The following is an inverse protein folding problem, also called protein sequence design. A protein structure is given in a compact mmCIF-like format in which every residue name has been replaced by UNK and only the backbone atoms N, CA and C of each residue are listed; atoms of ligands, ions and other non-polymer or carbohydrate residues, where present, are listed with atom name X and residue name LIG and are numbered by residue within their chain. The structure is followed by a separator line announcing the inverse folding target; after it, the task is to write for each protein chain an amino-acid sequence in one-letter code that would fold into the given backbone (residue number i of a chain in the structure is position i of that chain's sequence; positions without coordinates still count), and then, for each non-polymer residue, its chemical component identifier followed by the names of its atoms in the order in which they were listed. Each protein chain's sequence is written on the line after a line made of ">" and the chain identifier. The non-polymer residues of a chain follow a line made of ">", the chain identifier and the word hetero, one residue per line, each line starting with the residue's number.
data_IF_289101652853
#
_entry.id   IF_289101652853
#
_cell.length_a   1.000
_cell.length_b   1.000
_cell.length_c   1.000
_cell.angle_alpha   90.00
_cell.angle_beta   90.00
_cell.angle_gamma   90.00
#
_symmetry.space_group_name_H-M   'P 1'
#
loop_
_entity.id
_entity.type
_entity.pdbx_description
1 polymer ?
#
# COMPACT_ATOMS: atom_id res chain seq x y z
N UNK A 1 46.41 -36.44 21.25
CA UNK A 1 45.76 -36.22 22.13
C UNK A 1 44.58 -35.02 21.80
N UNK A 2 43.42 -34.81 21.89
CA UNK A 2 43.02 -36.25 22.92
C UNK A 2 42.40 -36.06 24.12
N UNK A 3 41.23 -35.08 24.01
CA UNK A 3 40.34 -35.59 25.10
C UNK A 3 39.02 -34.74 24.65
N UNK A 4 38.06 -36.17 24.98
CA UNK A 4 36.61 -35.98 25.36
C UNK A 4 36.42 -35.42 26.42
N UNK A 5 34.73 -35.32 26.65
CA UNK A 5 33.90 -35.47 27.65
C UNK A 5 32.78 -34.23 28.07
N UNK A 6 31.61 -34.07 27.85
CA UNK A 6 30.75 -35.38 28.20
C UNK A 6 29.63 -34.73 28.96
N UNK A 7 28.45 -35.30 28.82
CA UNK A 7 26.88 -34.87 28.86
C UNK A 7 26.72 -34.89 30.73
N UNK A 8 25.38 -34.02 30.80
CA UNK A 8 24.87 -34.30 31.87
C UNK A 8 23.35 -33.20 31.46
N UNK A 9 22.18 -33.64 31.02
CA UNK A 9 20.86 -34.47 31.47
C UNK A 9 20.58 -33.22 32.55
N UNK A 10 19.14 -32.69 32.08
CA UNK A 10 17.83 -32.87 33.09
C UNK A 10 18.03 -32.95 34.45
N UNK A 11 17.16 -31.64 34.71
CA UNK A 11 16.64 -31.31 36.32
C UNK A 11 14.92 -31.24 36.30
N UNK A 12 13.98 -32.19 36.01
CA UNK A 12 12.75 -31.02 36.13
C UNK A 12 12.62 -30.60 37.07
N UNK A 13 11.68 -29.48 37.47
CA UNK A 13 11.40 -28.73 38.73
C UNK A 13 9.71 -28.20 37.99
N UNK A 14 8.62 -29.10 39.02
CA UNK A 14 7.36 -28.65 38.86
C UNK A 14 6.78 -27.49 40.12
N UNK A 15 5.69 -27.05 39.92
CA UNK A 15 4.79 -26.17 40.33
C UNK A 15 4.77 -24.61 40.67
N UNK A 16 3.66 -24.21 40.53
CA UNK A 16 3.04 -22.89 41.02
C UNK A 16 3.21 -22.02 40.96
N UNK A 17 2.68 -20.66 39.74
CA UNK A 17 1.88 -19.52 40.50
C UNK A 17 1.68 -18.80 39.41
N UNK A 18 0.23 -17.96 39.79
CA UNK A 18 -1.35 -17.57 39.38
C UNK A 18 -0.43 -16.14 38.83
N UNK A 19 -0.82 -16.07 37.46
CA UNK A 19 -1.01 -14.43 37.41
C UNK A 19 -2.45 -14.39 36.07
N UNK A 20 -3.21 -13.36 37.10
CA UNK A 20 -4.26 -12.89 35.92
C UNK A 20 -4.00 -12.15 34.82
N UNK A 21 -4.45 -12.68 33.49
CA UNK A 21 -4.42 -12.20 32.66
C UNK A 21 -5.54 -11.96 32.00
N UNK A 22 -6.35 -10.87 31.95
CA UNK A 22 -7.52 -10.75 31.38
C UNK A 22 -7.72 -10.59 29.82
N UNK A 23 -7.66 -12.05 29.40
CA UNK A 23 -7.96 -11.61 27.26
C UNK A 23 -9.29 -11.56 27.59
N UNK A 24 -9.41 -10.53 26.65
CA UNK A 24 -10.40 -9.92 25.94
C UNK A 24 -10.73 -10.98 24.92
N UNK A 25 -11.82 -11.25 24.79
CA UNK A 25 -12.26 -12.64 23.58
C UNK A 25 -11.83 -11.99 22.51
N UNK A 26 -11.21 -12.60 21.71
CA UNK A 26 -11.30 -13.21 20.44
C UNK A 26 -11.13 -14.19 20.19
N UNK A 27 -11.92 -14.39 19.04
CA UNK A 27 -12.08 -15.97 18.56
C UNK A 27 -11.87 -15.87 17.29
N UNK A 28 -10.72 -16.59 16.55
CA UNK A 28 -9.73 -16.53 15.80
C UNK A 28 -10.81 -18.21 15.37
N UNK A 29 -11.00 -17.78 13.76
CA UNK A 29 -12.03 -19.11 13.37
C UNK A 29 -10.93 -19.62 12.17
N UNK A 30 -9.91 -20.57 12.59
CA UNK A 30 -9.02 -20.98 11.35
C UNK A 30 -9.88 -22.03 11.02
N UNK A 31 -10.05 -22.16 9.80
CA UNK A 31 -10.51 -23.21 8.62
C UNK A 31 -9.12 -23.52 7.98
N UNK A 32 -8.98 -25.29 8.20
CA UNK A 32 -8.01 -25.90 7.22
C UNK A 32 -8.66 -26.49 6.55
N UNK A 33 -8.46 -26.14 5.24
CA UNK A 33 -9.06 -27.19 4.42
C UNK A 33 -7.72 -28.22 4.23
N UNK A 34 -8.12 -29.60 4.62
CA UNK A 34 -7.12 -30.70 3.96
C UNK A 34 -8.13 -31.33 3.04
N UNK A 35 -7.38 -32.06 1.98
CA UNK A 35 -8.17 -33.13 0.80
C UNK A 35 -7.23 -34.26 1.16
N UNK A 36 -8.49 -35.10 1.13
CA UNK A 36 -8.33 -36.65 1.51
C UNK A 36 -9.22 -37.22 2.64
N UNK A 37 -10.18 -37.73 2.36
CA UNK A 37 -10.46 -39.27 2.85
C UNK A 37 -12.21 -39.55 3.34
N UNK A 38 -12.53 -40.57 2.66
CA UNK A 38 -13.81 -40.71 2.80
C UNK A 38 -13.40 -41.71 4.12
N UNK A 39 -13.82 -41.18 5.79
CA UNK A 39 -14.46 -41.85 6.54
C UNK A 39 -14.03 -41.45 7.96
N UNK A 40 -14.91 -39.88 8.87
CA UNK A 40 -14.39 -39.80 9.55
C UNK A 40 -15.87 -39.35 10.51
N UNK A 41 -16.05 -39.58 11.34
CA UNK A 41 -17.40 -39.43 11.51
C UNK A 41 -17.46 -38.34 12.64
N UNK A 42 -17.99 -37.15 12.45
CA UNK A 42 -18.11 -35.50 13.11
C UNK A 42 -18.40 -35.60 14.11
N UNK A 43 -17.84 -35.40 15.30
CA UNK A 43 -18.00 -35.58 16.66
C UNK A 43 -18.81 -33.99 16.74
N UNK A 44 -20.22 -34.06 16.63
CA UNK A 44 -21.01 -32.71 17.23
C UNK A 44 -20.76 -32.58 18.59
N UNK A 45 -19.85 -31.43 18.76
CA UNK A 45 -20.31 -30.90 20.12
C UNK A 45 -20.84 -29.64 19.63
N UNK A 46 -22.37 -29.94 20.47
CA UNK A 46 -23.07 -28.88 20.18
C UNK A 46 -23.05 -28.65 21.38
N UNK A 47 -22.37 -27.55 22.13
CA UNK A 47 -22.29 -26.75 22.83
C UNK A 47 -23.74 -25.76 22.82
N UNK A 48 -25.11 -26.38 23.92
CA UNK A 48 -25.87 -25.62 23.78
C UNK A 48 -25.47 -24.54 24.57
N UNK A 49 -25.79 -23.35 23.23
CA UNK A 49 -25.91 -21.92 23.34
C UNK A 49 -27.69 -21.92 23.65
N UNK A 50 -27.94 -21.43 25.17
CA UNK A 50 -29.18 -20.98 25.35
C UNK A 50 -29.63 -19.44 24.77
N UNK A 51 -30.73 -19.72 24.03
CA UNK A 51 -31.88 -19.01 23.28
C UNK A 51 -31.22 -17.41 24.02
N UNK A 52 -30.43 -16.66 23.42
CA UNK A 52 -30.58 -14.80 23.77
C UNK A 52 -30.99 -14.66 22.37
N UNK A 53 -32.77 -14.24 22.66
CA UNK A 53 -33.40 -13.62 21.05
C UNK A 53 -33.28 -12.03 21.06
N UNK A 54 -32.17 -11.83 21.37
CA UNK A 54 -32.23 -10.20 21.52
C UNK A 54 -30.88 -9.62 21.01
N UNK A 55 -30.28 -10.56 20.64
CA UNK A 55 -29.23 -10.09 20.26
C UNK A 55 -29.17 -9.92 18.32
N UNK A 56 -30.21 -9.62 18.03
CA UNK A 56 -30.69 -8.70 16.80
C UNK A 56 -28.86 -7.73 16.56
N UNK A 57 -28.40 -8.18 15.25
CA UNK A 57 -27.62 -8.03 14.79
C UNK A 57 -26.96 -5.80 15.48
N UNK A 58 -26.35 -5.97 16.26
CA UNK A 58 -25.97 -4.66 16.10
C UNK A 58 -25.12 -4.93 15.37
N UNK A 59 -25.21 -4.88 13.76
CA UNK A 59 -23.94 -4.23 12.87
C UNK A 59 -23.77 -3.22 13.71
N UNK A 60 -22.64 -2.91 14.44
CA UNK A 60 -21.63 -1.50 14.66
C UNK A 60 -21.14 -1.24 13.23
N UNK A 61 -21.72 -0.36 12.59
CA UNK A 61 -21.29 0.89 11.90
C UNK A 61 -19.86 0.76 12.46
N UNK A 62 -19.17 0.44 11.80
CA UNK A 62 -17.45 0.92 12.28
C UNK A 62 -17.50 2.82 12.14
N UNK A 63 -17.52 3.49 13.15
CA UNK A 63 -17.14 4.78 12.84
C UNK A 63 -15.71 5.02 11.88
N UNK A 64 -16.10 5.34 10.84
CA UNK A 64 -15.08 5.83 9.89
C UNK A 64 -14.06 6.93 10.09
N UNK A 65 -13.04 6.72 10.79
CA UNK A 65 -11.99 8.08 11.65
C UNK A 65 -11.65 8.51 10.10
N UNK A 66 -11.13 9.63 10.63
CA UNK A 66 -10.52 10.49 9.30
C UNK A 66 -8.92 9.62 8.57
N UNK A 67 -8.20 8.71 9.58
CA UNK A 67 -7.14 7.72 9.20
C UNK A 67 -7.52 7.02 8.25
N UNK A 68 -8.65 6.11 8.95
CA UNK A 68 -8.97 5.43 8.13
C UNK A 68 -9.77 5.64 6.32
N UNK A 69 -10.61 6.94 6.43
CA UNK A 69 -10.45 7.29 5.00
C UNK A 69 -9.57 8.08 4.10
N UNK A 70 -8.71 8.21 4.81
CA UNK A 70 -6.90 9.38 4.37
C UNK A 70 -6.42 7.68 3.62
N UNK A 71 -6.05 6.55 4.63
CA UNK A 71 -5.55 5.16 3.69
C UNK A 71 -6.38 4.85 3.36
N UNK A 72 -7.63 4.93 3.05
CA UNK A 72 -8.25 3.95 1.90
C UNK A 72 -7.95 4.78 0.63
N UNK A 73 -8.40 5.96 1.18
CA UNK A 73 -8.53 6.92 -0.49
C UNK A 73 -6.93 6.99 -0.67
N UNK A 74 -5.72 6.77 -0.58
CA UNK A 74 -4.24 6.70 -1.00
C UNK A 74 -3.88 5.27 -1.58
N UNK A 75 -4.77 4.11 -0.51
CA UNK A 75 -4.50 2.97 -0.98
C UNK A 75 -5.18 2.55 -2.61
N UNK A 76 -6.61 3.24 -2.56
CA UNK A 76 -7.22 2.79 -3.47
C UNK A 76 -6.54 3.50 -4.82
N UNK A 77 -5.59 4.93 -4.63
CA UNK A 77 -4.82 5.64 -5.54
C UNK A 77 -3.77 4.48 -6.34
N UNK A 78 -2.83 3.97 -5.06
CA UNK A 78 -2.12 3.02 -5.54
C UNK A 78 -2.55 1.92 -6.22
N UNK A 79 -3.49 1.56 -5.85
CA UNK A 79 -3.99 0.60 -6.68
C UNK A 79 -4.23 0.29 -8.47
N UNK A 80 -5.03 1.91 -8.34
CA UNK A 80 -5.42 2.32 -9.81
C UNK A 80 -4.27 2.60 -10.30
N UNK A 81 -2.91 3.04 -9.83
CA UNK A 81 -1.94 3.61 -10.32
C UNK A 81 -1.02 2.27 -10.66
N UNK A 82 -1.17 1.57 -9.93
CA UNK A 82 -0.45 -0.09 -10.18
C UNK A 82 -0.65 -1.07 -11.10
N UNK A 83 -2.10 -0.93 -11.25
CA UNK A 83 -2.89 -1.27 -12.02
C UNK A 83 -2.27 -0.85 -13.83
N UNK A 84 -2.92 0.63 -13.65
CA UNK A 84 -2.32 1.41 -14.95
C UNK A 84 -0.78 1.01 -15.88
N UNK A 85 0.00 0.96 -14.43
CA UNK A 85 1.49 0.59 -14.81
C UNK A 85 1.78 -0.78 -15.49
N UNK A 86 1.25 -1.51 -15.00
CA UNK A 86 0.88 -3.12 -15.16
C UNK A 86 0.56 -2.65 -16.33
N UNK A 87 -0.46 -2.70 -16.82
CA UNK A 87 -1.23 -2.34 -18.10
C UNK A 87 -0.09 -1.93 -19.23
N UNK A 88 0.17 -0.81 -18.77
CA UNK A 88 1.18 0.18 -19.90
C UNK A 88 2.49 -1.40 -20.34
N UNK A 89 3.06 -1.85 -19.11
CA UNK A 89 4.36 -2.66 -19.37
C UNK A 89 3.73 -3.73 -20.50
N UNK A 90 2.18 -4.33 -20.30
CA UNK A 90 1.76 -5.61 -20.91
C UNK A 90 1.58 -4.86 -22.22
N UNK A 91 0.82 -3.53 -22.65
CA UNK A 91 0.85 -2.51 -24.34
C UNK A 91 2.22 -2.65 -24.62
N UNK A 92 3.17 -2.10 -23.89
CA UNK A 92 4.89 -1.97 -24.52
C UNK A 92 5.43 -3.56 -24.70
N UNK A 93 4.85 -4.74 -24.01
CA UNK A 93 5.02 -5.88 -24.37
C UNK A 93 4.29 -6.23 -26.22
N UNK A 94 3.47 -5.94 -26.27
CA UNK A 94 2.88 -6.34 -27.46
C UNK A 94 3.21 -5.13 -28.23
N UNK A 95 3.89 -4.25 -28.49
CA UNK A 95 4.10 -2.96 -29.07
C UNK A 95 3.44 -2.56 -29.45
N UNK A 96 2.26 -2.19 -28.74
CA UNK A 96 1.17 -1.44 -29.46
C UNK A 96 1.03 -0.15 -28.50
N UNK A 97 1.71 0.74 -29.43
CA UNK A 97 1.84 2.11 -29.03
C UNK A 97 0.92 2.85 -29.06
N UNK A 98 0.02 2.70 -29.75
CA UNK A 98 -1.12 3.81 -29.70
C UNK A 98 -2.24 3.65 -28.68
N UNK A 99 -2.31 2.23 -28.05
CA UNK A 99 -2.64 2.21 -26.84
C UNK A 99 -1.76 2.25 -25.23
N UNK A 100 -0.46 2.59 -25.81
CA UNK A 100 0.03 2.78 -24.70
C UNK A 100 -0.44 4.36 -24.41
N UNK A 101 0.00 4.89 -25.25
CA UNK A 101 -0.11 6.66 -25.69
C UNK A 101 -1.43 7.02 -24.82
N UNK A 102 -2.56 6.15 -25.10
CA UNK A 102 -4.11 6.35 -24.71
C UNK A 102 -3.54 6.14 -23.13
N UNK A 103 -3.43 5.11 -22.79
CA UNK A 103 -3.06 4.40 -21.29
C UNK A 103 -2.12 5.63 -20.61
N UNK A 104 -1.12 6.28 -21.05
CA UNK A 104 -0.25 6.88 -20.60
C UNK A 104 -1.07 8.40 -20.47
N UNK A 105 -1.81 9.03 -21.71
CA UNK A 105 -2.53 9.88 -20.95
C UNK A 105 -3.66 9.90 -19.72
N UNK A 106 -4.31 8.73 -19.93
CA UNK A 106 -5.16 8.50 -18.94
C UNK A 106 -4.34 8.55 -17.21
N UNK A 107 -3.40 8.02 -17.13
CA UNK A 107 -2.44 8.06 -16.03
C UNK A 107 -2.39 9.41 -15.41
N UNK A 108 -1.58 10.01 -16.80
CA UNK A 108 -1.11 10.98 -16.43
C UNK A 108 -2.59 12.09 -15.54
N UNK A 109 -3.59 12.08 -15.90
CA UNK A 109 -4.70 12.49 -15.15
C UNK A 109 -4.88 12.02 -13.81
N UNK A 110 -4.93 10.36 -13.54
CA UNK A 110 -4.97 9.98 -12.13
C UNK A 110 -4.30 9.65 -11.42
N UNK A 111 -2.93 10.04 -12.01
CA UNK A 111 -1.88 9.98 -10.90
C UNK A 111 -1.46 11.35 -10.35
N UNK A 112 -1.73 13.07 -11.24
CA UNK A 112 -1.68 14.05 -10.87
C UNK A 112 -2.08 14.56 -9.73
N UNK A 113 -3.16 14.30 -9.20
CA UNK A 113 -3.44 14.97 -7.90
C UNK A 113 -2.73 13.96 -6.83
N UNK A 114 -2.84 12.73 -6.57
CA UNK A 114 -1.76 11.75 -5.88
C UNK A 114 -0.63 12.04 -5.71
N UNK A 115 0.46 12.28 -6.69
CA UNK A 115 1.91 12.75 -6.52
C UNK A 115 1.92 13.96 -5.86
N UNK A 116 1.05 15.27 -6.16
CA UNK A 116 1.11 16.01 -5.79
C UNK A 116 0.57 15.97 -4.28
N UNK A 117 0.19 15.32 -4.19
CA UNK A 117 -0.54 14.71 -2.46
C UNK A 117 0.92 14.66 -1.50
N UNK A 118 1.91 13.68 -2.35
CA UNK A 118 2.78 13.03 -1.74
C UNK A 118 3.64 13.79 -1.84
N UNK A 119 4.04 14.91 -2.65
CA UNK A 119 5.31 15.64 -2.38
C UNK A 119 4.90 17.18 -2.20
N UNK A 120 3.55 17.50 -1.82
CA UNK A 120 3.48 18.95 -1.14
C UNK A 120 2.93 18.42 0.27
N UNK A 121 2.41 17.50 0.38
CA UNK A 121 1.95 17.35 2.02
C UNK A 121 2.02 16.10 2.54
N UNK A 122 2.58 14.90 1.82
CA UNK A 122 2.28 13.52 3.06
C UNK A 122 4.12 13.71 3.24
N UNK A 123 5.13 13.57 2.16
CA UNK A 123 6.95 13.70 2.53
C UNK A 123 7.12 14.82 3.89
N UNK A 124 6.59 16.11 3.50
CA UNK A 124 6.87 17.29 4.52
C UNK A 124 6.25 16.61 5.87
N UNK A 125 5.21 15.99 5.73
CA UNK A 125 4.42 15.59 7.20
C UNK A 125 5.63 14.60 7.70
N UNK A 126 5.71 13.48 6.99
CA UNK A 126 6.52 12.09 7.67
C UNK A 126 8.10 12.74 7.60
N UNK A 127 8.74 13.90 7.30
CA UNK A 127 10.04 14.32 7.43
C UNK A 127 9.86 14.68 8.49
N UNK A 128 8.26 15.94 8.83
CA UNK A 128 8.57 16.19 10.43
C UNK A 128 8.04 15.23 11.66
N UNK A 129 7.96 14.24 11.38
CA UNK A 129 7.51 12.93 12.33
C UNK A 129 8.47 12.34 12.50
N UNK A 130 9.24 12.01 11.62
CA UNK A 130 10.76 11.62 11.84
C UNK A 130 11.99 11.79 12.60
N UNK A 131 11.81 13.62 12.38
CA UNK A 131 12.85 14.59 12.07
C UNK A 131 13.96 14.35 11.26
N UNK A 132 14.83 15.47 11.74
CA UNK A 132 15.83 16.12 10.65
C UNK A 132 16.86 15.19 10.24
N UNK A 133 16.94 13.83 10.52
CA UNK A 133 17.55 12.84 9.97
C UNK A 133 17.05 11.94 8.52
N UNK A 134 15.59 12.51 8.41
CA UNK A 134 14.79 11.64 7.08
C UNK A 134 14.41 12.96 6.44
N UNK A 135 14.83 12.92 5.12
CA UNK A 135 14.78 14.16 4.02
C UNK A 135 14.48 13.06 3.57
N UNK A 136 13.30 13.30 2.65
CA UNK A 136 12.68 12.32 1.44
C UNK A 136 12.73 13.22 0.26
N UNK A 137 13.41 13.40 -0.28
CA UNK A 137 14.04 14.12 -1.66
C UNK A 137 13.07 13.51 -2.68
N UNK A 138 12.22 14.18 -3.54
CA UNK A 138 11.87 14.08 -4.51
C UNK A 138 12.22 13.00 -5.67
N UNK A 139 10.92 11.17 -4.93
CA UNK A 139 11.77 10.30 -5.60
C UNK A 139 12.54 10.24 -7.31
N UNK A 140 13.26 9.89 -7.30
CA UNK A 140 13.53 9.99 -8.28
C UNK A 140 12.67 8.54 -9.47
N UNK A 141 12.06 7.57 -8.35
CA UNK A 141 11.42 6.79 -8.94
C UNK A 141 10.15 7.81 -9.83
N UNK A 142 9.46 8.94 -8.88
CA UNK A 142 8.42 9.70 -9.48
C UNK A 142 9.05 10.52 -10.79
N UNK A 143 10.32 10.58 -10.73
CA UNK A 143 11.13 11.27 -12.39
C UNK A 143 11.03 10.36 -13.14
N UNK A 144 11.57 9.34 -13.06
CA UNK A 144 11.46 8.28 -14.04
C UNK A 144 9.81 7.35 -14.71
N UNK A 145 9.26 7.29 -13.60
CA UNK A 145 7.64 7.22 -13.82
C UNK A 145 7.07 8.45 -15.11
N UNK A 146 7.32 9.68 -14.64
CA UNK A 146 6.43 10.49 -14.95
C UNK A 146 7.35 10.69 -16.48
N UNK A 147 8.42 10.30 -16.83
CA UNK A 147 9.29 10.89 -17.95
C UNK A 147 9.00 10.04 -18.87
N UNK A 148 8.25 8.58 -18.57
CA UNK A 148 7.74 7.22 -19.37
C UNK A 148 6.28 8.01 -19.75
N UNK A 149 5.57 8.70 -18.93
CA UNK A 149 3.86 9.46 -19.13
C UNK A 149 4.22 10.32 -20.48
N UNK A 150 5.03 11.63 -19.77
CA UNK A 150 5.05 12.43 -20.68
C UNK A 150 5.61 11.93 -22.47
N UNK A 151 7.03 11.18 -22.34
CA UNK A 151 6.92 10.65 -24.14
C UNK A 151 6.11 9.60 -24.38
N UNK A 152 5.18 8.90 -24.14
CA UNK A 152 4.23 7.92 -24.37
C UNK A 152 3.03 8.79 -24.82
N UNK A 153 2.93 9.76 -24.05
CA UNK A 153 1.60 10.85 -24.57
C UNK A 153 1.44 11.22 -25.52
N UNK A 154 2.95 11.83 -25.81
CA UNK A 154 2.93 12.61 -27.12
C UNK A 154 3.83 11.94 -28.46
N UNK A 155 3.71 10.49 -28.34
CA UNK A 155 3.99 9.57 -29.55
C UNK A 155 3.32 9.84 -30.42
N UNK A 156 3.79 9.66 -31.53
CA UNK A 156 2.98 9.86 -32.89
C UNK A 156 2.08 8.15 -32.79
N UNK A 157 1.19 8.55 -33.78
CA UNK A 157 0.58 7.03 -33.81
C UNK A 157 1.10 6.20 -34.35
N UNK A 158 2.08 6.35 -35.56
CA UNK A 158 2.83 5.64 -36.47
C UNK A 158 4.15 5.47 -35.83
N UNK A 159 4.45 6.00 -34.71
CA UNK A 159 6.02 5.79 -34.23
C UNK A 159 6.18 4.55 -33.73
N UNK A 160 7.75 3.65 -34.17
CA UNK A 160 8.24 3.00 -33.34
C UNK A 160 9.64 3.07 -33.12
N UNK A 161 9.18 3.38 -31.51
CA UNK A 161 10.25 3.79 -30.65
C UNK A 161 11.15 2.28 -30.66
N UNK A 162 12.51 3.20 -30.89
CA UNK A 162 13.46 1.99 -30.31
C UNK A 162 13.83 0.78 -29.07
N UNK A 163 14.55 -0.21 -29.47
CA UNK A 163 14.25 -1.15 -28.35
C UNK A 163 14.82 -1.24 -27.17
N UNK A 164 15.84 0.45 -26.97
CA UNK A 164 16.74 0.72 -26.05
C UNK A 164 15.33 1.58 -25.16
N UNK A 165 14.65 2.13 -25.58
CA UNK A 165 13.78 3.05 -25.12
C UNK A 165 12.12 2.44 -24.58
N UNK A 166 11.89 1.44 -24.97
CA UNK A 166 11.18 0.75 -24.53
C UNK A 166 11.43 -0.40 -23.50
N UNK A 167 13.00 -0.83 -23.04
CA UNK A 167 13.22 -1.39 -22.67
C UNK A 167 13.54 -0.75 -21.06
N UNK A 168 13.92 0.93 -21.02
CA UNK A 168 13.92 1.88 -20.14
C UNK A 168 12.96 1.95 -19.88
N UNK A 169 11.52 2.13 -20.93
CA UNK A 169 10.58 3.01 -20.04
C UNK A 169 9.72 1.79 -19.11
N UNK A 170 9.93 0.42 -19.64
CA UNK A 170 9.71 -0.81 -18.78
C UNK A 170 10.31 -0.63 -17.48
N UNK A 171 11.47 -0.20 -17.61
CA UNK A 171 12.39 -0.34 -15.94
C UNK A 171 11.68 0.64 -15.22
N UNK A 172 11.52 2.00 -15.51
CA UNK A 172 10.72 2.92 -14.83
C UNK A 172 9.41 2.56 -14.44
N UNK A 173 8.64 1.72 -15.19
CA UNK A 173 7.01 1.29 -14.68
C UNK A 173 7.55 0.29 -14.24
N UNK A 174 8.28 -0.47 -13.29
CA UNK A 174 8.74 -0.95 -12.70
C UNK A 174 8.94 -0.79 -11.75
N UNK A 175 9.71 -0.10 -11.63
CA UNK A 175 10.25 1.22 -10.17
C UNK A 175 9.14 1.35 -9.37
N UNK A 176 8.07 2.14 -10.48
CA UNK A 176 7.02 2.74 -9.84
C UNK A 176 5.87 2.15 -9.48
N UNK A 177 5.95 0.16 -9.71
CA UNK A 177 5.17 -0.35 -9.09
C UNK A 177 5.81 -0.87 -7.74
N UNK A 178 6.90 -0.98 -7.74
CA UNK A 178 7.46 -0.84 -6.56
C UNK A 178 7.70 -0.10 -5.32
N UNK A 179 7.53 1.14 -5.85
CA UNK A 179 7.54 2.66 -5.08
C UNK A 179 6.25 2.29 -4.39
N UNK A 180 5.04 2.41 -4.88
CA UNK A 180 3.66 2.41 -4.85
C UNK A 180 3.62 1.22 -3.48
N UNK A 181 4.27 -0.02 -3.41
CA UNK A 181 3.82 -1.03 -2.75
C UNK A 181 4.97 -0.77 -1.72
N UNK A 182 6.13 -0.23 -1.63
CA UNK A 182 6.88 0.19 -0.27
C UNK A 182 6.19 1.48 0.31
N UNK A 183 5.82 3.18 -0.52
CA UNK A 183 4.94 3.75 0.36
C UNK A 183 3.78 3.55 1.15
N UNK A 184 3.27 2.88 0.76
CA UNK A 184 1.98 2.55 2.20
C UNK A 184 3.10 2.56 2.99
N UNK A 185 4.13 2.26 3.40
CA UNK A 185 4.45 1.57 4.44
C UNK A 185 4.83 3.36 4.96
N UNK A 186 4.99 3.96 4.17
CA UNK A 186 5.08 5.34 4.92
C UNK A 186 4.34 6.12 5.20
N UNK A 187 2.66 6.01 4.88
CA UNK A 187 1.89 6.53 5.28
C UNK A 187 1.04 6.21 6.45
N UNK A 188 1.65 5.21 7.35
CA UNK A 188 1.65 4.22 8.60
C UNK A 188 2.36 5.30 9.58
N UNK A 189 3.12 6.17 9.10
CA UNK A 189 3.84 7.39 9.96
C UNK A 189 3.13 8.06 10.80
N UNK A 190 2.12 8.56 9.86
CA UNK A 190 1.06 9.47 9.93
C UNK A 190 -0.26 9.07 11.16
N UNK A 191 -0.51 7.68 11.26
CA UNK A 191 -1.25 6.71 11.81
C UNK A 191 -1.76 8.07 13.25
N UNK A 192 -0.38 8.08 14.15
CA UNK A 192 -0.79 8.68 15.31
C UNK A 192 -0.93 10.42 15.59
N UNK A 193 -1.10 11.07 13.76
CA UNK A 193 -1.26 12.21 13.97
C UNK A 193 -2.40 12.76 14.54
N UNK A 194 -2.78 14.05 15.19
CA UNK A 194 -3.85 14.44 15.97
C UNK A 194 -5.04 14.60 14.33
N UNK A 195 -6.39 13.90 15.11
CA UNK A 195 -7.64 13.59 14.27
C UNK A 195 -7.79 14.63 13.27
N UNK A 196 -7.54 16.31 13.39
CA UNK A 196 -7.93 17.01 12.55
C UNK A 196 -6.63 17.58 11.92
N UNK A 197 -5.16 17.08 11.89
CA UNK A 197 -4.38 17.14 10.82
C UNK A 197 -4.38 15.75 9.61
N UNK A 198 -5.27 14.56 10.41
CA UNK A 198 -5.36 13.54 9.42
C UNK A 198 -6.22 14.19 8.44
N UNK A 199 -7.79 14.81 9.29
CA UNK A 199 -8.97 15.57 8.29
C UNK A 199 -8.12 16.59 7.69
N UNK A 200 -7.26 17.32 7.85
CA UNK A 200 -6.39 18.47 6.96
C UNK A 200 -5.54 17.49 5.42
N UNK A 201 -5.24 16.31 5.95
CA UNK A 201 -4.24 15.70 5.12
C UNK A 201 -5.09 14.94 4.12
N UNK A 202 -6.51 14.31 4.67
CA UNK A 202 -7.83 13.90 3.64
C UNK A 202 -8.42 15.07 2.62
N UNK A 203 -8.59 16.10 3.43
CA UNK A 203 -9.10 17.08 2.88
C UNK A 203 -8.13 17.63 1.39
N UNK A 204 -6.82 18.19 1.68
CA UNK A 204 -6.00 17.56 0.48
C UNK A 204 -6.24 17.22 -0.59
N UNK A 205 -6.07 15.64 -0.34
CA UNK A 205 -6.00 15.05 -0.95
C UNK A 205 -7.06 14.66 -2.23
N UNK A 206 -8.44 15.40 -1.18
CA UNK A 206 -9.55 15.21 -1.94
C UNK A 206 -9.85 16.78 -3.16
N UNK A 207 -9.31 17.83 -2.90
CA UNK A 207 -9.05 18.81 -2.91
C UNK A 207 -8.43 18.98 -4.25
N UNK A 208 -7.74 18.40 -4.08
CA UNK A 208 -6.39 17.89 -5.20
C UNK A 208 -7.18 16.92 -6.55
N UNK A 209 -7.84 15.82 -6.18
CA UNK A 209 -9.10 15.15 -6.97
C UNK A 209 -9.57 16.08 -7.45
N UNK A 210 -10.40 16.81 -6.91
CA UNK A 210 -11.36 17.84 -7.97
C UNK A 210 -10.50 18.59 -8.26
N UNK A 211 -9.58 19.21 -8.76
CA UNK A 211 -8.76 20.50 -9.20
C UNK A 211 -8.26 18.95 -10.48
N UNK A 212 -7.96 17.81 -10.54
CA UNK A 212 -7.33 17.42 -11.73
C UNK A 212 -6.75 17.71 -12.21
N UNK A 213 -5.10 18.17 -11.89
CA UNK A 213 -4.22 18.31 -12.10
C UNK A 213 -3.68 17.16 -13.28
N UNK A 214 -2.85 17.46 -14.37
CA UNK A 214 -1.83 16.56 -15.36
C UNK A 214 -0.92 16.87 -14.64
N UNK A 215 0.16 15.28 -13.97
CA UNK A 215 0.89 15.20 -13.59
C UNK A 215 2.10 15.98 -14.21
N UNK A 216 1.86 15.46 -15.32
CA UNK A 216 2.83 16.54 -16.22
C UNK A 216 2.60 18.09 -16.43
N UNK A 217 1.76 18.96 -15.48
CA UNK A 217 1.44 19.82 -15.48
C UNK A 217 2.07 20.51 -14.30
N UNK A 218 2.44 19.64 -13.34
CA UNK A 218 3.16 20.24 -11.84
C UNK A 218 4.31 20.78 -12.03
N UNK A 219 4.20 21.90 -11.78
CA UNK A 219 5.57 22.75 -11.38
C UNK A 219 6.17 21.63 -10.48
N UNK A 220 7.59 21.40 -10.42
CA UNK A 220 8.22 20.76 -9.63
C UNK A 220 7.90 21.99 -7.97
N UNK A 221 7.90 21.20 -6.74
CA UNK A 221 8.35 21.98 -5.90
C UNK A 221 9.56 22.93 -5.56
N UNK A 222 8.97 23.98 -5.15
CA UNK A 222 10.14 25.37 -5.44
C UNK A 222 11.01 24.48 -4.51
N UNK A 223 12.75 24.63 -5.07
CA UNK A 223 13.79 23.99 -3.89
C UNK A 223 14.11 24.86 -2.87
N UNK A 224 14.13 24.14 -1.99
CA UNK A 224 14.37 24.94 -0.54
C UNK A 224 15.60 25.40 -0.53
N UNK A 225 16.45 26.02 -1.31
CA UNK A 225 17.57 26.46 -1.55
C UNK A 225 17.36 28.13 -0.94
N UNK A 226 16.53 28.68 -0.65
CA UNK A 226 16.51 29.99 -0.39
C UNK A 226 17.04 29.88 1.24
#
# INVERSE_FOLDING_TARGET
>A
MGTEMGMNKGLMFSEHLNSFVRFQRYSIVICYNSPADESSECVHWIIFLRSYPHLESCCMEEIETSWTRLQKAFVDDHRQMTRGYQHLLDLLGNRDFPSAAREASRLDTVAGPHIEFEERYLYPEVERVRGDDCTITFDPEHAGVLSVIAELRVLPHDAAPKAESVAAWKQHLRSGINHASACGALLNELKDLPEDEQTALLTALMGLREKGSRWTEMEPPADKND
#
